data_IF_451738586292
#
_entry.id   IF_451738586292
#
_cell.length_a   1.000
_cell.length_b   1.000
_cell.length_c   1.000
_cell.angle_alpha   90.00
_cell.angle_beta   90.00
_cell.angle_gamma   90.00
#
_symmetry.space_group_name_H-M   'P 1'
#
loop_
_entity.id
_entity.type
_entity.pdbx_description
1 polymer ?
#
# COMPACT_ATOMS: atom_id res chain seq x y z
N UNK A 1 30.47 41.85 38.32
CA UNK A 1 30.33 40.63 38.12
C UNK A 1 28.83 39.91 38.39
N UNK A 2 27.84 39.88 37.54
CA UNK A 2 26.96 39.27 37.25
C UNK A 2 27.47 38.26 36.74
N UNK A 3 26.70 37.35 37.14
CA UNK A 3 27.78 35.88 37.05
C UNK A 3 27.15 35.13 35.40
N UNK A 4 28.36 34.52 35.29
CA UNK A 4 28.40 33.69 33.67
C UNK A 4 26.84 32.87 33.90
N UNK A 5 26.52 32.26 35.10
CA UNK A 5 25.33 31.20 35.27
C UNK A 5 23.96 32.35 34.96
N UNK A 6 23.75 33.46 35.27
CA UNK A 6 22.73 34.00 34.80
C UNK A 6 22.71 34.27 33.67
N UNK A 7 23.33 34.54 32.69
CA UNK A 7 23.33 34.32 31.85
C UNK A 7 23.36 33.48 30.64
N UNK A 8 23.67 32.33 31.34
CA UNK A 8 23.13 30.45 30.96
C UNK A 8 21.92 30.25 30.73
N UNK A 9 21.48 31.02 32.47
CA UNK A 9 20.13 30.15 32.63
C UNK A 9 18.97 31.40 31.60
N UNK A 10 18.98 32.36 31.42
CA UNK A 10 18.55 33.52 30.74
C UNK A 10 18.81 33.04 29.22
N UNK A 11 19.78 32.71 28.92
CA UNK A 11 20.09 32.15 27.44
C UNK A 11 19.36 30.77 26.89
N UNK A 12 19.14 29.99 28.26
CA UNK A 12 18.56 28.48 28.26
C UNK A 12 17.00 28.64 28.18
N UNK A 13 16.73 29.88 28.77
CA UNK A 13 15.17 30.03 29.22
C UNK A 13 14.59 31.04 27.90
N UNK A 14 15.19 31.50 27.13
CA UNK A 14 14.86 32.26 25.60
C UNK A 14 15.30 31.14 24.90
N UNK A 15 15.93 30.13 24.37
CA UNK A 15 16.13 28.95 23.92
C UNK A 15 14.68 27.96 23.89
N UNK A 16 14.16 27.92 24.66
CA UNK A 16 13.36 27.05 24.86
C UNK A 16 11.86 27.92 24.58
N UNK A 17 12.22 29.61 25.16
CA UNK A 17 10.70 30.18 24.32
C UNK A 17 10.71 30.15 22.73
N UNK A 18 11.79 30.38 22.14
CA UNK A 18 12.14 31.19 20.86
C UNK A 18 12.47 29.39 19.91
N UNK A 19 12.35 28.58 20.60
CA UNK A 19 12.86 26.95 19.53
C UNK A 19 11.88 26.08 19.79
N UNK A 20 11.71 25.74 18.89
CA UNK A 20 10.44 24.23 19.08
C UNK A 20 11.41 22.78 19.12
N UNK A 21 11.22 21.81 20.10
CA UNK A 21 11.92 20.66 19.96
C UNK A 21 10.49 19.63 20.41
N UNK A 22 10.97 18.52 18.72
CA UNK A 22 10.17 17.47 19.47
C UNK A 22 10.75 16.51 20.36
N UNK A 23 9.82 16.44 21.22
CA UNK A 23 9.81 15.47 22.82
C UNK A 23 10.39 14.13 22.37
N UNK A 24 11.42 13.62 22.93
CA UNK A 24 10.95 11.82 22.59
C UNK A 24 10.20 11.08 22.73
N UNK A 25 9.06 10.52 21.94
CA UNK A 25 7.82 10.03 22.51
C UNK A 25 7.79 8.26 22.97
N UNK A 26 9.67 7.95 23.18
CA UNK A 26 9.45 7.16 24.06
C UNK A 26 9.40 7.25 25.62
N UNK A 27 8.85 8.13 26.13
CA UNK A 27 8.42 8.58 27.47
C UNK A 27 6.95 8.65 27.61
N UNK A 28 6.37 7.45 27.68
CA UNK A 28 5.04 7.30 28.21
C UNK A 28 4.81 7.86 29.90
N UNK A 29 3.58 8.61 29.93
CA UNK A 29 3.13 9.27 31.07
C UNK A 29 3.07 7.74 32.29
N UNK A 30 2.40 6.41 31.77
CA UNK A 30 2.68 5.31 32.41
C UNK A 30 2.34 3.84 31.37
N UNK A 31 2.23 2.82 32.26
CA UNK A 31 2.43 1.78 31.59
C UNK A 31 1.56 1.17 31.04
N UNK A 32 -0.18 2.23 30.53
CA UNK A 32 -1.14 1.32 30.19
C UNK A 32 -1.23 2.35 28.45
N UNK A 33 -0.44 4.02 28.60
CA UNK A 33 0.06 4.55 27.51
C UNK A 33 1.23 3.56 26.71
N UNK A 34 2.01 3.11 27.13
CA UNK A 34 3.23 2.34 26.98
C UNK A 34 2.54 1.10 26.56
N UNK A 35 1.18 0.32 26.93
CA UNK A 35 0.66 -0.68 25.83
C UNK A 35 -0.45 0.04 25.05
N UNK A 36 -0.76 1.05 25.06
CA UNK A 36 -1.41 1.43 23.74
C UNK A 36 -0.34 1.41 22.42
N UNK A 37 0.72 1.99 22.41
CA UNK A 37 1.25 2.41 21.93
C UNK A 37 1.73 1.17 21.15
N UNK A 38 2.28 0.03 22.06
CA UNK A 38 2.74 -1.21 21.09
C UNK A 38 1.56 -1.90 20.49
N UNK A 39 0.77 -1.94 21.27
CA UNK A 39 -1.21 -2.32 20.60
C UNK A 39 -1.37 -2.03 19.15
N UNK A 40 -0.98 -0.51 19.32
CA UNK A 40 -1.09 -0.01 18.02
C UNK A 40 -0.24 -0.15 16.72
N UNK A 41 0.95 -0.30 17.35
CA UNK A 41 2.13 -0.82 16.45
C UNK A 41 1.42 -2.12 15.70
N UNK A 42 1.19 -3.38 17.22
CA UNK A 42 0.78 -4.60 16.25
C UNK A 42 -0.60 -4.29 15.37
N UNK A 43 -1.61 -3.77 15.68
CA UNK A 43 -2.57 -3.68 14.80
C UNK A 43 -1.94 -2.76 13.22
N UNK A 44 -0.95 -1.92 13.51
CA UNK A 44 -0.28 -1.01 12.08
C UNK A 44 0.65 -2.38 11.48
N UNK A 45 1.22 -3.13 12.00
CA UNK A 45 1.65 -4.55 11.35
C UNK A 45 0.96 -5.54 10.70
N UNK A 46 -0.11 -5.55 11.27
CA UNK A 46 -1.54 -6.72 10.46
C UNK A 46 -1.99 -5.67 9.44
N UNK A 47 -2.20 -4.61 9.59
CA UNK A 47 -2.79 -3.53 8.21
C UNK A 47 -1.42 -3.70 6.92
N UNK A 48 -0.30 -3.39 7.75
CA UNK A 48 0.94 -3.72 6.24
C UNK A 48 1.20 -5.38 5.57
N UNK A 49 0.53 -6.63 6.42
CA UNK A 49 0.90 -7.85 6.04
C UNK A 49 -0.66 -7.86 5.25
N UNK A 50 -1.47 -7.25 5.84
CA UNK A 50 -2.93 -7.36 4.94
C UNK A 50 -2.68 -6.69 3.89
N UNK A 51 -2.31 -5.56 4.09
CA UNK A 51 -2.57 -4.54 2.63
C UNK A 51 -1.12 -4.50 1.99
N UNK A 52 -0.98 -5.46 1.07
CA UNK A 52 0.42 -4.98 0.20
C UNK A 52 0.17 -4.68 -0.54
N UNK A 53 -0.79 -4.24 -1.37
CA UNK A 53 -1.09 -3.88 -2.58
C UNK A 53 -1.82 -2.46 -2.19
N UNK A 54 -2.38 -1.77 -3.00
CA UNK A 54 -3.06 -0.76 -2.99
C UNK A 54 -4.80 -1.05 -2.90
N UNK A 55 -4.88 -2.31 -3.69
CA UNK A 55 -5.91 -2.97 -4.10
C UNK A 55 -6.20 -3.45 -2.55
N UNK A 56 -5.68 -3.77 -1.65
CA UNK A 56 -5.67 -4.98 -0.34
C UNK A 56 -6.01 -4.10 0.51
N UNK A 57 -5.13 -3.05 0.35
CA UNK A 57 -5.15 -1.32 1.41
C UNK A 57 -6.28 -1.20 1.80
N UNK A 58 -6.82 -0.91 0.89
CA UNK A 58 -8.48 -0.44 0.51
C UNK A 58 -9.24 -1.19 0.82
N UNK A 59 -8.81 -2.68 0.48
CA UNK A 59 -10.09 -3.81 1.16
C UNK A 59 -10.08 -3.67 2.76
N UNK A 60 -9.05 -4.08 3.02
CA UNK A 60 -9.01 -3.86 4.29
C UNK A 60 -9.53 -2.40 5.21
N UNK A 61 -9.21 -1.22 4.52
CA UNK A 61 -9.35 0.10 4.90
C UNK A 61 -11.09 -0.09 5.24
N UNK A 62 -11.66 -0.62 3.96
CA UNK A 62 -13.12 -0.68 4.22
C UNK A 62 -13.82 -1.45 5.50
N UNK A 63 -13.17 -2.90 5.55
CA UNK A 63 -13.57 -3.46 6.82
C UNK A 63 -13.40 -3.08 7.86
N UNK A 64 -12.24 -2.04 8.06
CA UNK A 64 -11.88 -1.42 9.74
C UNK A 64 -13.19 -0.71 9.81
N UNK A 65 -13.46 0.42 8.36
CA UNK A 65 -14.68 1.35 8.97
C UNK A 65 -15.88 0.33 8.93
N UNK A 66 -16.24 -0.50 8.24
CA UNK A 66 -17.63 -1.17 8.55
C UNK A 66 -17.80 -1.56 9.84
N UNK A 67 -16.99 -1.80 9.98
CA UNK A 67 -16.56 -2.49 12.04
C UNK A 67 -17.04 -1.87 12.75
N UNK A 68 -16.49 -0.53 12.49
CA UNK A 68 -16.71 0.41 13.36
C UNK A 68 -18.30 1.82 12.49
N UNK A 69 -18.95 1.08 12.32
CA UNK A 69 -20.47 1.62 11.81
C UNK A 69 -20.63 2.58 10.59
N UNK A 70 -19.18 2.25 9.47
CA UNK A 70 -19.15 3.71 8.25
C UNK A 70 -20.38 2.48 7.21
N UNK A 71 -21.20 3.25 6.52
CA UNK A 71 -22.01 2.60 5.38
C UNK A 71 -21.16 3.25 4.32
N UNK A 72 -21.82 2.66 3.12
CA UNK A 72 -21.54 2.72 2.02
C UNK A 72 -22.16 4.28 1.54
N UNK A 73 -21.17 5.18 1.03
CA UNK A 73 -22.23 6.38 0.74
C UNK A 73 -23.29 6.60 -0.64
N UNK A 74 -24.10 6.65 -0.03
CA UNK A 74 -25.52 6.78 -1.26
C UNK A 74 -25.91 8.47 -1.11
N UNK A 75 -25.35 9.16 -2.88
CA UNK A 75 -25.48 10.35 -3.58
C UNK A 75 -27.02 10.58 -2.99
N UNK A 76 -27.95 9.64 -3.56
CA UNK A 76 -29.54 10.14 -3.30
C UNK A 76 -29.87 10.12 -1.87
N UNK A 77 -29.38 9.67 -0.51
CA UNK A 77 -29.54 9.82 0.47
C UNK A 77 -29.28 11.23 1.36
N UNK A 78 -29.82 11.66 1.92
CA UNK A 78 -29.59 12.55 2.92
C UNK A 78 -28.61 12.21 3.72
N UNK A 79 -27.36 13.26 4.06
CA UNK A 79 -26.55 12.85 4.59
C UNK A 79 -26.79 13.95 6.12
N UNK A 80 -26.61 13.42 7.36
CA UNK A 80 -26.42 14.78 9.31
C UNK A 80 -25.24 14.68 9.81
N UNK A 81 -25.79 14.91 10.48
CA UNK A 81 -24.33 15.49 11.31
C UNK A 81 -24.46 13.68 12.14
N UNK A 82 -23.09 13.33 12.57
CA UNK A 82 -22.74 11.93 13.20
C UNK A 82 -22.67 10.95 12.23
N UNK A 83 -23.45 10.98 10.67
CA UNK A 83 -23.23 9.85 9.91
C UNK A 83 -21.78 9.55 9.59
N UNK A 84 -21.14 8.29 9.71
CA UNK A 84 -20.26 7.57 9.17
C UNK A 84 -20.40 6.82 7.87
N UNK A 85 -19.74 7.63 6.58
CA UNK A 85 -20.01 7.00 5.23
C UNK A 85 -18.45 6.78 4.63
N UNK A 86 -18.30 6.03 3.49
CA UNK A 86 -17.16 6.16 2.93
C UNK A 86 -17.23 5.63 1.34
N UNK A 87 -16.25 5.76 0.18
CA UNK A 87 -16.62 5.32 -0.84
C UNK A 87 -15.67 4.83 -1.67
N UNK A 88 -15.60 3.99 -2.05
CA UNK A 88 -14.01 2.85 -2.40
C UNK A 88 -14.35 3.34 -3.82
N UNK A 89 -13.29 3.54 -4.61
CA UNK A 89 -12.84 3.90 -6.48
C UNK A 89 -12.18 2.97 -6.69
N UNK A 90 -13.06 2.20 -7.56
CA UNK A 90 -12.47 1.04 -8.61
C UNK A 90 -11.58 0.02 -7.79
N UNK A 91 -11.74 -0.20 -5.73
CA UNK A 91 -10.81 -0.30 -5.10
C UNK A 91 -9.31 0.05 -4.73
N UNK A 92 -8.84 0.83 -5.33
CA UNK A 92 -7.75 1.47 -5.52
C UNK A 92 -7.84 3.04 -4.60
N UNK A 93 -8.79 3.63 -4.81
CA UNK A 93 -8.80 4.86 -3.61
C UNK A 93 -10.06 4.85 -2.97
N UNK A 94 -9.88 5.40 -1.91
CA UNK A 94 -10.99 5.88 -0.91
C UNK A 94 -11.48 6.73 -0.11
N UNK A 95 -12.48 7.26 -0.48
CA UNK A 95 -13.06 8.62 0.87
C UNK A 95 -13.78 7.95 1.92
N UNK A 96 -13.49 8.81 2.96
CA UNK A 96 -14.21 8.20 4.47
C UNK A 96 -14.22 9.52 4.74
N UNK A 97 -15.64 9.51 5.47
CA UNK A 97 -16.18 10.59 6.39
C UNK A 97 -16.67 10.72 7.48
N UNK A 98 -16.96 11.36 8.42
CA UNK A 98 -17.46 11.15 9.80
C UNK A 98 -17.95 12.84 9.45
N UNK A 99 -19.53 12.89 9.03
CA UNK A 99 -20.38 14.28 9.11
C UNK A 99 -20.39 15.86 10.28
N UNK A 100 -19.71 16.49 9.85
CA UNK A 100 -20.11 17.59 11.26
C UNK A 100 -21.26 18.14 11.10
N UNK A 101 -21.42 18.92 12.29
CA UNK A 101 -22.73 19.50 12.48
C UNK A 101 -22.76 21.25 11.94
N UNK A 102 -21.66 21.72 11.03
CA UNK A 102 -21.45 22.87 10.56
C UNK A 102 -22.32 23.21 9.18
N UNK A 103 -22.27 24.15 8.90
CA UNK A 103 -22.16 24.17 6.93
C UNK A 103 -21.17 23.22 6.06
N UNK A 104 -21.59 22.45 5.14
CA UNK A 104 -20.08 21.96 4.62
C UNK A 104 -19.36 23.18 3.52
N UNK A 105 -19.81 24.42 3.65
CA UNK A 105 -19.42 25.55 2.52
C UNK A 105 -18.78 26.38 3.32
N UNK A 106 -18.40 25.94 4.50
CA UNK A 106 -17.38 26.38 5.78
C UNK A 106 -16.12 25.88 5.49
N UNK A 107 -16.37 24.51 4.60
CA UNK A 107 -15.17 23.17 4.13
C UNK A 107 -15.18 22.25 5.11
N UNK A 108 -14.06 21.67 5.21
CA UNK A 108 -13.70 19.63 5.76
C UNK A 108 -12.20 20.47 6.57
N UNK A 109 -12.07 19.53 7.54
CA UNK A 109 -10.73 18.98 8.17
C UNK A 109 -10.63 17.73 7.30
N UNK A 110 -9.46 17.42 6.65
CA UNK A 110 -8.85 16.69 5.34
C UNK A 110 -7.51 16.29 5.65
N UNK A 111 -7.46 15.11 6.02
CA UNK A 111 -6.25 14.28 5.67
C UNK A 111 -6.16 13.13 4.32
N UNK A 112 -4.77 13.47 3.39
CA UNK A 112 -4.82 12.79 2.58
C UNK A 112 -3.75 12.05 2.21
N UNK A 113 -3.37 10.58 2.05
CA UNK A 113 -2.26 10.04 1.95
C UNK A 113 -2.45 8.96 0.72
N UNK A 114 -1.57 8.28 0.59
CA UNK A 114 -1.21 7.45 -0.99
C UNK A 114 -1.49 5.77 -0.24
N UNK A 115 -1.88 5.42 -1.09
CA UNK A 115 -1.54 3.90 -0.52
C UNK A 115 -0.65 2.69 -2.04
N UNK A 116 -1.00 2.97 -2.59
CA UNK A 116 0.01 2.72 -3.87
C UNK A 116 1.66 2.63 -3.47
N UNK A 117 2.30 1.75 -3.16
CA UNK A 117 4.00 1.47 -3.62
C UNK A 117 4.62 1.25 -4.02
N UNK A 118 6.46 1.25 -4.34
CA UNK A 118 6.94 1.06 -5.02
C UNK A 118 7.14 -0.72 -5.01
N UNK A 119 6.72 -1.25 -6.18
CA UNK A 119 6.48 -3.02 -6.67
C UNK A 119 7.02 -3.21 -8.06
N UNK A 120 6.79 -4.23 -8.43
CA UNK A 120 7.36 -4.88 -9.56
C UNK A 120 5.67 -5.36 -10.49
N UNK A 121 5.58 -5.03 -11.45
CA UNK A 121 4.12 -5.20 -12.21
C UNK A 121 4.56 -6.03 -13.21
N UNK A 122 3.82 -7.57 -13.36
CA UNK A 122 3.59 -8.41 -14.87
C UNK A 122 3.43 -7.30 -16.24
N UNK A 123 4.10 -7.61 -16.95
CA UNK A 123 3.76 -7.15 -18.34
C UNK A 123 3.13 -7.96 -18.76
N UNK A 124 2.05 -7.37 -20.51
CA UNK A 124 1.00 -8.27 -20.21
C UNK A 124 1.35 -9.58 -20.91
N UNK A 125 2.20 -10.03 -21.13
CA UNK A 125 2.88 -11.33 -22.12
C UNK A 125 3.67 -11.34 -21.59
N UNK A 126 3.70 -12.32 -19.78
CA UNK A 126 4.81 -12.17 -18.82
C UNK A 126 5.86 -13.14 -19.00
N UNK A 127 4.69 -14.53 -19.23
CA UNK A 127 5.36 -15.78 -18.84
C UNK A 127 6.46 -16.38 -20.20
N UNK A 128 7.51 -16.89 -20.01
CA UNK A 128 8.61 -17.44 -21.11
C UNK A 128 9.32 -18.47 -20.59
N UNK A 129 10.15 -19.21 -21.10
CA UNK A 129 10.86 -20.23 -21.16
C UNK A 129 12.51 -19.94 -21.24
N UNK A 130 13.19 -20.03 -20.59
CA UNK A 130 14.99 -19.73 -20.95
C UNK A 130 15.40 -20.60 -20.23
N UNK A 131 16.47 -21.71 -20.54
CA UNK A 131 17.62 -22.53 -19.61
C UNK A 131 16.80 -23.47 -19.28
N UNK A 132 15.75 -23.87 -19.22
CA UNK A 132 14.95 -24.69 -18.77
C UNK A 132 14.43 -24.47 -17.27
N UNK A 133 13.97 -23.21 -17.57
CA UNK A 133 13.53 -22.62 -16.30
C UNK A 133 12.09 -21.77 -16.98
N UNK A 134 11.28 -21.65 -15.42
CA UNK A 134 10.09 -20.62 -16.37
C UNK A 134 10.20 -19.06 -15.30
N UNK A 135 10.08 -18.06 -16.22
CA UNK A 135 10.42 -16.98 -16.14
C UNK A 135 8.96 -15.85 -15.93
N UNK A 136 8.42 -14.79 -14.94
CA UNK A 136 7.75 -14.37 -15.25
C UNK A 136 8.71 -12.53 -15.70
N UNK A 137 8.28 -11.58 -16.95
CA UNK A 137 8.85 -10.52 -17.36
C UNK A 137 8.17 -9.66 -16.64
N UNK A 138 8.95 -8.80 -15.46
CA UNK A 138 7.76 -7.75 -14.72
C UNK A 138 8.47 -6.15 -15.69
N UNK A 139 7.91 -4.96 -15.05
CA UNK A 139 8.08 -3.80 -15.67
C UNK A 139 8.09 -3.00 -14.02
N UNK A 140 8.70 -2.54 -13.73
CA UNK A 140 8.93 -1.84 -12.11
C UNK A 140 7.34 -0.70 -12.21
N UNK A 141 7.26 -0.95 -11.11
CA UNK A 141 5.93 0.87 -10.62
C UNK A 141 6.45 1.68 -9.83
N UNK A 142 6.97 3.07 -10.19
CA UNK A 142 7.67 3.82 -8.85
C UNK A 142 8.91 3.56 -9.10
N UNK A 143 9.67 4.54 -8.08
CA UNK A 143 11.08 4.72 -8.01
C UNK A 143 11.98 3.39 -6.94
N UNK A 144 11.74 1.99 -7.51
CA UNK A 144 12.67 0.81 -6.68
C UNK A 144 13.94 1.15 -6.73
N UNK A 145 14.80 0.89 -5.94
CA UNK A 145 16.17 0.60 -6.08
C UNK A 145 15.98 -0.84 -6.64
N UNK A 146 16.22 -0.86 -7.37
CA UNK A 146 16.34 -2.47 -8.30
C UNK A 146 17.59 -3.89 -7.68
N UNK A 147 18.01 -3.17 -7.06
CA UNK A 147 19.16 -4.38 -7.02
C UNK A 147 18.83 -4.75 -5.29
N UNK A 148 17.72 -4.21 -4.37
CA UNK A 148 16.95 -4.90 -3.33
C UNK A 148 16.11 -5.72 -3.62
N UNK A 149 15.50 -5.83 -4.93
CA UNK A 149 14.80 -6.92 -5.29
C UNK A 149 14.80 -8.20 -6.01
N UNK A 150 16.65 -8.56 -5.74
CA UNK A 150 17.15 -9.45 -6.16
C UNK A 150 17.15 -10.48 -5.02
N UNK A 151 17.50 -11.55 -5.40
CA UNK A 151 17.84 -12.54 -4.35
C UNK A 151 17.12 -12.21 -3.19
N UNK A 152 16.09 -12.15 -2.79
CA UNK A 152 14.58 -11.56 -1.54
C UNK A 152 13.81 -13.19 -2.32
N UNK A 153 12.77 -13.29 -1.04
CA UNK A 153 11.79 -14.05 -1.39
C UNK A 153 10.33 -13.27 -1.73
N UNK A 154 9.90 -13.44 -2.63
CA UNK A 154 8.95 -12.29 -3.13
C UNK A 154 7.23 -13.14 -3.22
N UNK A 155 6.49 -12.67 -3.28
CA UNK A 155 5.05 -13.07 -3.48
C UNK A 155 4.18 -12.20 -4.22
N UNK A 156 2.97 -13.14 -4.85
CA UNK A 156 2.54 -12.53 -5.74
C UNK A 156 0.74 -12.07 -5.51
N UNK A 157 0.63 -10.86 -6.24
CA UNK A 157 -0.70 -10.50 -5.30
C UNK A 157 -1.48 -10.04 -6.63
N UNK A 158 -2.74 -9.70 -6.64
CA UNK A 158 -3.59 -9.49 -7.46
C UNK A 158 -4.60 -10.11 -7.96
N UNK A 159 -5.48 -9.57 -8.91
CA UNK A 159 -6.51 -10.10 -9.60
C UNK A 159 -6.30 -10.40 -11.57
N UNK A 160 -7.21 -11.39 -11.90
CA UNK A 160 -6.87 -11.88 -13.08
C UNK A 160 -8.56 -11.92 -13.71
N UNK A 161 -9.00 -11.10 -14.69
CA UNK A 161 -10.40 -11.25 -14.88
C UNK A 161 -9.79 -12.20 -16.08
N UNK A 162 -10.83 -13.44 -15.93
CA UNK A 162 -10.88 -14.53 -16.90
C UNK A 162 -12.30 -14.33 -18.27
N UNK A 163 -11.79 -15.17 -18.98
CA UNK A 163 -12.80 -14.72 -20.57
C UNK A 163 -14.22 -14.91 -20.20
N UNK A 164 -14.78 -15.89 -18.95
CA UNK A 164 -16.56 -15.69 -18.59
C UNK A 164 -17.00 -14.26 -17.79
N UNK A 165 -15.80 -13.69 -17.73
CA UNK A 165 -16.06 -12.53 -16.53
C UNK A 165 -15.79 -12.07 -15.21
N UNK A 166 -15.49 -13.42 -14.67
CA UNK A 166 -15.02 -13.80 -13.35
C UNK A 166 -13.34 -13.34 -13.40
N UNK A 167 -13.47 -12.85 -11.92
CA UNK A 167 -12.43 -11.69 -11.17
C UNK A 167 -11.75 -13.30 -10.22
N UNK A 168 -10.72 -13.64 -10.79
CA UNK A 168 -9.77 -14.33 -9.27
C UNK A 168 -8.76 -13.44 -8.87
N UNK A 169 -9.17 -13.36 -7.60
CA UNK A 169 -8.06 -13.03 -6.46
C UNK A 169 -6.88 -13.75 -6.59
N UNK A 170 -5.48 -13.22 -6.69
CA UNK A 170 -4.40 -13.88 -6.22
C UNK A 170 -3.80 -13.22 -5.21
N UNK A 171 -3.04 -14.80 -4.16
CA UNK A 171 -2.00 -14.16 -3.14
C UNK A 171 -1.25 -15.54 -2.97
N UNK A 172 -0.08 -15.30 -3.45
CA UNK A 172 0.48 -16.54 -3.47
C UNK A 172 1.81 -16.34 -2.80
N UNK A 173 2.25 -16.72 -1.67
CA UNK A 173 3.55 -16.43 -1.15
C UNK A 173 3.78 -16.29 0.05
N UNK A 174 2.71 -15.52 0.79
CA UNK A 174 1.75 -15.32 2.05
C UNK A 174 1.45 -16.17 2.86
N UNK A 175 1.34 -17.43 2.60
CA UNK A 175 1.09 -18.38 3.73
C UNK A 175 1.98 -19.20 4.16
N UNK A 176 2.94 -19.68 5.41
CA UNK A 176 3.70 -20.59 5.49
C UNK A 176 3.90 -21.88 5.01
N UNK A 177 2.89 -22.33 4.23
CA UNK A 177 3.19 -23.41 3.29
C UNK A 177 3.30 -23.09 1.59
N UNK A 178 2.69 -22.01 1.11
CA UNK A 178 2.85 -21.43 0.01
C UNK A 178 4.57 -21.36 -0.63
N UNK A 179 5.01 -21.65 -1.41
CA UNK A 179 6.10 -21.24 -2.38
C UNK A 179 5.95 -19.78 -2.31
N UNK A 180 7.44 -19.13 -2.87
CA UNK A 180 8.00 -17.76 -2.76
C UNK A 180 8.27 -17.67 -3.73
N UNK A 181 8.55 -16.60 -4.14
CA UNK A 181 9.44 -16.63 -5.81
C UNK A 181 10.77 -15.60 -5.63
N UNK A 182 11.99 -15.58 -6.48
CA UNK A 182 13.04 -14.70 -6.49
C UNK A 182 12.91 -14.31 -7.93
N UNK A 183 13.68 -13.14 -7.78
CA UNK A 183 14.78 -12.85 -8.91
C UNK A 183 16.25 -13.19 -8.72
N UNK A 184 16.39 -14.09 -9.58
CA UNK A 184 18.33 -14.17 -9.58
C UNK A 184 18.97 -13.38 -9.82
N UNK A 185 20.31 -13.48 -8.72
CA UNK A 185 21.44 -12.05 -9.36
C UNK A 185 22.70 -13.20 -9.15
N UNK A 186 23.55 -12.58 -10.04
CA UNK A 186 25.09 -13.21 -10.09
C UNK A 186 25.81 -13.39 -8.91
N UNK A 187 26.08 -14.46 -8.67
CA UNK A 187 26.85 -14.77 -7.50
C UNK A 187 28.09 -14.17 -7.75
N UNK A 188 29.06 -13.25 -6.63
CA UNK A 188 30.18 -12.45 -6.60
C UNK A 188 31.51 -12.96 -7.21
N UNK A 189 31.57 -14.46 -7.31
CA UNK A 189 32.63 -15.35 -8.11
C UNK A 189 33.00 -14.85 -8.91
N UNK A 190 31.44 -14.33 -10.33
CA UNK A 190 31.74 -14.20 -11.31
C UNK A 190 31.02 -12.73 -11.47
N UNK A 191 30.16 -12.38 -10.42
CA UNK A 191 30.31 -10.73 -10.95
C UNK A 191 30.99 -9.78 -10.77
N UNK A 192 32.59 -9.79 -11.07
CA UNK A 192 32.98 -8.93 -11.08
C UNK A 192 33.20 -7.77 -11.51
N UNK A 193 32.57 -7.42 -13.04
CA UNK A 193 32.23 -6.69 -13.77
C UNK A 193 31.16 -5.98 -12.92
N UNK A 194 30.08 -6.62 -12.91
CA UNK A 194 28.68 -6.12 -12.13
C UNK A 194 28.97 -4.76 -11.19
N UNK A 195 29.94 -5.23 -10.56
CA UNK A 195 30.67 -4.97 -9.21
C UNK A 195 30.78 -3.64 -9.15
N UNK A 196 31.44 -3.39 -10.33
CA UNK A 196 31.83 -1.89 -10.93
C UNK A 196 30.90 -1.40 -11.28
N UNK A 197 29.82 -1.39 -11.92
CA UNK A 197 28.72 -0.71 -11.91
C UNK A 197 28.24 0.11 -10.72
N UNK A 198 27.61 1.01 -11.11
CA UNK A 198 26.87 2.22 -10.51
C UNK A 198 25.68 1.11 -9.85
N UNK A 199 24.92 1.59 -8.55
CA UNK A 199 23.84 1.15 -7.71
C UNK A 199 22.43 1.26 -8.77
N UNK A 200 22.35 1.86 -9.87
CA UNK A 200 21.31 2.18 -10.94
C UNK A 200 21.46 1.00 -11.98
N UNK A 201 22.89 0.55 -12.15
CA UNK A 201 23.13 0.00 -13.20
C UNK A 201 23.66 -1.74 -13.23
N UNK A 202 23.67 -1.97 -11.65
CA UNK A 202 24.00 -3.01 -11.43
C UNK A 202 23.34 -4.45 -11.68
N UNK A 203 21.85 -3.78 -11.62
CA UNK A 203 20.94 -4.67 -12.03
C UNK A 203 19.92 -4.02 -12.91
N UNK A 204 19.18 -4.35 -14.12
CA UNK A 204 18.98 -3.51 -14.80
C UNK A 204 17.16 -3.95 -14.87
N UNK A 205 16.28 -2.62 -15.60
CA UNK A 205 14.62 -3.33 -15.35
C UNK A 205 14.58 -4.31 -16.00
N UNK A 206 15.26 -4.41 -16.82
CA UNK A 206 14.77 -5.76 -18.08
C UNK A 206 15.35 -7.21 -17.69
N UNK A 207 16.41 -7.03 -16.38
CA UNK A 207 17.00 -8.52 -15.79
C UNK A 207 15.73 -8.69 -14.41
N UNK A 208 14.82 -7.91 -14.26
CA UNK A 208 13.87 -8.28 -12.92
C UNK A 208 12.81 -9.14 -13.29
N UNK A 209 13.77 -10.39 -13.90
CA UNK A 209 12.28 -11.48 -14.24
C UNK A 209 12.40 -12.54 -12.83
N UNK A 210 11.16 -12.49 -12.92
CA UNK A 210 11.13 -13.51 -11.43
C UNK A 210 10.54 -14.85 -11.96
N UNK A 211 11.41 -15.64 -10.97
CA UNK A 211 11.74 -17.00 -11.41
C UNK A 211 10.79 -18.15 -10.91
N UNK A 212 9.56 -18.82 -11.87
CA UNK A 212 8.29 -19.39 -10.86
C UNK A 212 8.40 -20.66 -11.38
N UNK A 213 9.44 -21.29 -12.18
CA UNK A 213 9.05 -22.87 -11.95
C UNK A 213 10.08 -23.50 -12.79
N UNK A 214 10.96 -24.86 -12.50
CA UNK A 214 11.82 -25.72 -13.21
C UNK A 214 11.49 -27.22 -13.88
N UNK A 215 9.96 -27.67 -13.46
CA UNK A 215 9.90 -28.78 -13.35
C UNK A 215 9.06 -28.98 -14.63
N UNK A 216 9.81 -29.67 -15.56
CA UNK A 216 9.09 -29.87 -16.24
C UNK A 216 7.77 -30.40 -16.94
N UNK A 217 6.67 -30.35 -17.87
CA UNK A 217 5.35 -31.12 -17.83
C UNK A 217 5.70 -32.66 -18.57
N UNK A 218 5.78 -33.68 -18.36
CA UNK A 218 5.65 -34.98 -18.50
C UNK A 218 5.77 -35.31 -19.97
N UNK A 219 6.47 -35.75 -20.97
CA UNK A 219 6.26 -36.28 -22.04
C UNK A 219 6.91 -36.16 -22.89
N UNK A 220 8.85 -35.93 -22.65
CA UNK A 220 9.72 -35.86 -23.33
C UNK A 220 10.29 -34.64 -23.36
N UNK A 221 11.53 -34.63 -24.14
CA UNK A 221 12.36 -33.17 -24.38
C UNK A 221 11.68 -32.26 -25.87
N UNK A 222 10.91 -33.23 -26.67
CA UNK A 222 10.58 -32.54 -27.64
C UNK A 222 9.14 -32.25 -27.52
N UNK A 223 8.62 -31.40 -26.32
CA UNK A 223 7.45 -30.63 -26.14
C UNK A 223 7.84 -29.23 -26.02
N UNK A 224 7.36 -28.69 -26.72
CA UNK A 224 8.08 -26.82 -27.01
C UNK A 224 7.45 -26.53 -25.99
N UNK A 225 8.35 -25.80 -25.03
CA UNK A 225 8.17 -24.72 -23.67
C UNK A 225 7.87 -25.53 -22.46
N UNK A 226 8.08 -27.08 -22.44
CA UNK A 226 7.92 -27.97 -21.73
C UNK A 226 7.80 -27.23 -19.71
N UNK A 227 8.95 -26.55 -19.60
CA UNK A 227 8.87 -26.28 -18.21
C UNK A 227 7.43 -25.24 -18.21
N UNK A 228 7.63 -24.24 -19.11
CA UNK A 228 6.53 -23.12 -19.17
C UNK A 228 5.14 -24.00 -18.78
N UNK A 229 4.89 -25.21 -19.52
CA UNK A 229 3.42 -25.67 -19.91
C UNK A 229 3.08 -26.13 -18.34
N UNK A 230 4.04 -26.71 -17.73
CA UNK A 230 3.97 -27.38 -16.36
C UNK A 230 3.50 -25.66 -15.44
N UNK A 231 4.26 -25.10 -15.38
CA UNK A 231 3.74 -23.69 -14.61
C UNK A 231 2.42 -23.70 -15.01
N UNK A 232 1.79 -23.51 -16.36
CA UNK A 232 0.62 -22.91 -16.96
C UNK A 232 -0.05 -24.28 -16.66
N UNK A 233 0.12 -25.18 -16.45
CA UNK A 233 -0.95 -26.64 -15.75
C UNK A 233 -1.10 -26.16 -14.30
N UNK A 234 -0.14 -25.87 -13.85
CA UNK A 234 -0.21 -25.61 -12.10
C UNK A 234 -1.40 -24.42 -11.97
N UNK A 235 -1.42 -23.09 -12.83
CA UNK A 235 -2.17 -21.92 -12.61
C UNK A 235 -3.97 -22.44 -13.63
N UNK A 236 -3.79 -23.12 -14.50
CA UNK A 236 -5.24 -23.72 -14.65
C UNK A 236 -5.97 -24.25 -13.91
N UNK A 237 -4.76 -25.46 -13.24
CA UNK A 237 -5.78 -26.38 -11.77
C UNK A 237 -6.42 -26.02 -10.49
N UNK A 238 -5.01 -24.59 -10.30
CA UNK A 238 -5.59 -23.87 -9.55
C UNK A 238 -6.61 -23.15 -9.36
N UNK A 239 -6.28 -22.77 -10.66
CA UNK A 239 -7.10 -20.89 -10.84
C UNK A 239 -8.03 -20.79 -12.00
N UNK A 240 -7.57 -21.79 -12.69
CA UNK A 240 -8.34 -22.30 -14.31
C UNK A 240 -7.96 -20.85 -15.34
N UNK A 241 -7.17 -20.10 -14.70
CA UNK A 241 -6.04 -19.18 -15.51
C UNK A 241 -5.18 -19.97 -17.21
N UNK A 242 -5.67 -19.74 -18.05
CA UNK A 242 -4.94 -19.52 -18.97
C UNK A 242 -4.07 -18.41 -19.37
N UNK A 243 -2.95 -18.36 -20.34
CA UNK A 243 -1.80 -17.99 -20.74
C UNK A 243 -2.52 -16.44 -21.02
N UNK A 244 -3.41 -16.35 -22.22
CA UNK A 244 -4.34 -15.47 -22.60
C UNK A 244 -5.07 -14.69 -21.60
N UNK A 245 -5.23 -15.39 -20.44
CA UNK A 245 -5.73 -14.24 -19.20
C UNK A 245 -4.94 -13.72 -18.27
N UNK A 246 -3.53 -13.75 -18.81
CA UNK A 246 -2.34 -12.95 -18.14
C UNK A 246 -2.76 -11.36 -18.35
N UNK A 247 -3.49 -11.59 -19.68
CA UNK A 247 -3.05 -10.11 -20.59
C UNK A 247 -4.14 -8.71 -19.65
N UNK A 248 -5.02 -9.38 -19.28
CA UNK A 248 -6.31 -9.00 -18.16
C UNK A 248 -6.05 -9.12 -17.16
N UNK A 249 -4.34 -9.34 -16.40
CA UNK A 249 -4.24 -9.37 -15.02
C UNK A 249 -3.98 -8.14 -14.75
N UNK A 250 -4.11 -7.90 -13.11
CA UNK A 250 -3.27 -6.93 -12.68
C UNK A 250 -2.46 -7.73 -11.51
N UNK A 251 -1.11 -7.91 -11.50
CA UNK A 251 -0.34 -9.10 -11.01
C UNK A 251 0.52 -7.91 -10.56
N UNK A 252 0.81 -8.07 -9.06
CA UNK A 252 2.17 -7.27 -8.48
C UNK A 252 2.86 -8.19 -7.59
N UNK A 253 4.16 -8.27 -7.74
CA UNK A 253 5.59 -8.95 -6.85
C UNK A 253 5.89 -8.03 -5.64
N UNK A 254 6.04 -8.20 -4.42
CA UNK A 254 6.27 -7.59 -3.35
C UNK A 254 6.90 -8.26 -2.56
N UNK A 255 7.79 -8.04 -1.83
CA UNK A 255 8.46 -8.71 -0.83
C UNK A 255 7.25 -9.97 0.15
N UNK A 256 8.05 -10.89 0.08
CA UNK A 256 7.05 -11.99 0.94
C UNK A 256 7.36 -11.91 2.45
N UNK A 257 8.13 -11.13 2.88
CA UNK A 257 8.35 -10.63 4.19
C UNK A 257 7.19 -10.33 4.73
N UNK A 258 6.77 -10.85 6.18
CA UNK A 258 5.81 -10.18 7.08
C UNK A 258 6.61 -8.97 7.56
N UNK A 259 5.67 -8.02 8.16
CA UNK A 259 5.93 -6.91 9.04
C UNK A 259 6.41 -7.27 10.49
N UNK A 260 7.40 -6.74 11.00
CA UNK A 260 8.38 -7.16 12.23
C UNK A 260 8.60 -6.01 12.93
N UNK A 261 9.25 -6.19 14.55
CA UNK A 261 9.55 -5.35 15.37
C UNK A 261 11.27 -5.15 14.96
N UNK A 262 11.71 -4.07 14.27
CA UNK A 262 13.27 -3.99 14.24
C UNK A 262 14.10 -3.66 15.60
N UNK A 263 15.14 -4.03 16.37
CA UNK A 263 15.93 -3.55 17.14
C UNK A 263 15.38 -4.48 18.70
N UNK A 264 16.92 -4.65 19.59
CA UNK A 264 16.70 -5.65 20.42
C UNK A 264 15.58 -5.03 21.71
N UNK A 265 15.16 -3.33 21.54
CA UNK A 265 14.23 -2.82 22.02
C UNK A 265 12.83 -3.21 21.38
N UNK A 266 12.90 -4.03 20.31
CA UNK A 266 11.44 -3.77 20.12
C UNK A 266 11.08 -2.43 19.47
N UNK A 267 11.49 -1.03 19.76
CA UNK A 267 11.34 0.13 19.28
C UNK A 267 10.59 0.71 18.21
N UNK A 268 10.79 -0.17 16.75
CA UNK A 268 10.73 0.21 15.26
C UNK A 268 10.11 -0.93 14.47
N UNK A 269 9.36 -0.01 13.68
CA UNK A 269 8.58 -1.45 12.71
C UNK A 269 9.49 -1.59 11.57
N UNK A 270 9.87 -2.63 11.01
CA UNK A 270 10.11 -2.56 10.22
C UNK A 270 9.33 -3.73 8.83
N UNK A 271 8.83 -3.28 7.39
CA UNK A 271 8.00 -4.10 6.56
C UNK A 271 8.20 -3.46 5.09
N UNK A 272 7.58 -4.06 4.29
CA UNK A 272 7.22 -3.29 3.01
C UNK A 272 6.46 -2.48 2.66
N UNK A 273 6.07 -1.64 2.16
CA UNK A 273 5.03 -0.50 1.90
C UNK A 273 4.76 0.22 2.75
N UNK A 274 5.50 0.65 3.76
CA UNK A 274 5.13 1.61 4.57
C UNK A 274 5.25 3.31 4.10
N UNK A 275 5.80 3.38 3.44
CA UNK A 275 5.46 4.56 2.58
C UNK A 275 4.02 4.30 1.48
N UNK A 276 3.23 4.92 1.38
CA UNK A 276 2.91 5.88 2.31
C UNK A 276 1.52 5.26 3.49
N UNK A 277 1.90 4.24 3.33
CA UNK A 277 0.49 3.70 4.21
C UNK A 277 0.18 3.85 5.79
N UNK A 278 1.76 3.88 6.21
CA UNK A 278 1.78 4.49 7.58
C UNK A 278 1.17 5.86 7.84
N UNK A 279 0.85 6.64 6.83
CA UNK A 279 -0.02 8.06 7.11
C UNK A 279 -1.44 7.81 6.78
N UNK A 280 -1.27 6.75 5.93
CA UNK A 280 -2.92 6.34 5.25
C UNK A 280 -3.67 5.75 6.79
N UNK A 281 -2.62 4.77 7.48
CA UNK A 281 -3.48 3.75 8.51
C UNK A 281 -4.07 4.89 10.03
N UNK A 282 -2.78 5.42 9.82
CA UNK A 282 -2.79 6.74 11.12
C UNK A 282 -3.86 7.58 10.90
N UNK A 283 -4.54 8.15 9.58
CA UNK A 283 -5.58 8.97 9.26
C UNK A 283 -6.74 8.51 9.40
N UNK A 284 -6.75 7.00 8.95
CA UNK A 284 -8.00 6.08 8.91
C UNK A 284 -8.29 5.70 10.46
N UNK A 285 -7.19 5.32 10.86
CA UNK A 285 -7.62 5.21 12.60
C UNK A 285 -8.43 6.57 13.74
N UNK A 286 -7.54 7.82 13.47
CA UNK A 286 -7.65 9.33 13.91
C UNK A 286 -9.09 9.49 13.22
N UNK A 287 -9.69 9.25 12.36
CA UNK A 287 -11.14 9.36 11.74
C UNK A 287 -11.88 8.79 12.32
N UNK A 288 -11.81 7.20 12.27
CA UNK A 288 -12.40 6.06 13.16
C UNK A 288 -12.55 6.32 14.71
N UNK A 289 -11.89 6.68 15.34
CA UNK A 289 -11.33 7.11 16.97
C UNK A 289 -11.74 8.65 17.27
N UNK A 290 -12.61 9.17 15.97
CA UNK A 290 -12.69 11.38 16.16
C UNK A 290 -13.90 11.14 17.07
N UNK A 291 -13.66 12.05 18.32
CA UNK A 291 -14.74 12.26 19.15
C UNK A 291 -16.12 13.11 18.37
N UNK A 292 -17.11 12.45 18.58
CA UNK A 292 -18.42 13.10 17.72
C UNK A 292 -18.94 13.80 19.48
N UNK A 293 -20.12 15.12 18.76
CA UNK A 293 -19.94 15.53 17.07
C UNK A 293 -18.73 16.65 16.66
N UNK A 294 -18.67 16.31 15.63
CA UNK A 294 -17.51 17.23 14.85
C UNK A 294 -18.33 18.86 14.43
N UNK A 295 -17.47 19.73 14.53
CA UNK A 295 -18.37 21.15 13.98
C UNK A 295 -17.98 20.90 12.56
N UNK A 296 -16.31 20.54 12.02
CA UNK A 296 -16.51 20.80 10.42
C UNK A 296 -16.65 19.16 9.85
N UNK A 297 -17.03 18.14 9.10
CA UNK A 297 -16.94 17.00 8.50
C UNK A 297 -15.72 16.70 8.01
N UNK A 298 -14.92 15.58 9.19
CA UNK A 298 -13.49 15.02 8.78
C UNK A 298 -13.82 14.38 8.23
N UNK A 299 -12.92 14.16 6.99
CA UNK A 299 -12.41 13.15 5.68
C UNK A 299 -11.65 12.91 5.59
N UNK A 300 -11.16 11.57 5.26
CA UNK A 300 -9.69 10.71 5.38
C UNK A 300 -9.63 10.40 3.34
N UNK A 301 -8.94 11.23 2.44
CA UNK A 301 -8.90 10.44 1.14
C UNK A 301 -7.88 9.57 1.07
N UNK A 302 -7.76 8.49 1.03
CA UNK A 302 -6.32 7.56 0.33
C UNK A 302 -6.31 7.38 -1.17
N UNK A 303 -5.53 8.11 -1.89
CA UNK A 303 -5.02 7.97 -3.45
C UNK A 303 -4.31 6.57 -3.73
N UNK A 304 -3.64 6.85 -4.86
CA UNK A 304 -3.60 5.78 -5.99
C UNK A 304 -2.65 6.21 -6.97
N UNK A 305 -1.08 5.69 -7.20
CA UNK A 305 -0.98 6.02 -8.34
C UNK A 305 0.39 7.20 -8.12
N UNK A 306 0.53 7.36 -6.59
CA UNK A 306 1.42 8.99 -6.33
C UNK A 306 3.11 8.33 -6.79
N UNK A 307 3.20 7.04 -6.70
CA UNK A 307 4.89 6.77 -7.45
C UNK A 307 5.03 7.06 -8.32
N UNK A 308 4.26 6.99 -9.28
CA UNK A 308 3.94 7.38 -10.67
C UNK A 308 3.45 8.86 -11.26
N UNK A 309 3.42 9.64 -10.35
CA UNK A 309 3.41 10.60 -10.76
C UNK A 309 1.78 11.08 -10.34
N UNK A 310 1.01 10.80 -9.69
CA UNK A 310 0.10 10.58 -9.39
C UNK A 310 -1.55 10.98 -10.63
N UNK A 311 -1.30 10.36 -11.58
CA UNK A 311 -1.78 10.74 -13.14
C UNK A 311 -2.55 8.68 -12.87
N UNK A 312 -3.87 9.02 -13.60
CA UNK A 312 -5.31 8.39 -13.53
C UNK A 312 -6.43 8.31 -12.73
N UNK A 313 -7.33 7.76 -12.82
CA UNK A 313 -8.40 7.37 -12.50
C UNK A 313 -8.71 7.70 -10.69
N UNK A 314 -7.54 7.29 -10.02
CA UNK A 314 -7.72 7.56 -8.56
C UNK A 314 -6.26 7.65 -7.81
N UNK A 315 -5.96 8.56 -8.74
CA UNK A 315 -4.68 9.19 -8.03
C UNK A 315 -5.28 10.79 -7.94
N UNK A 316 -4.32 11.41 -7.09
CA UNK A 316 -4.87 13.07 -6.35
C UNK A 316 -5.04 13.89 -7.57
N UNK A 317 -4.79 14.08 -9.07
CA UNK A 317 -5.13 14.08 -10.27
C UNK A 317 -6.39 14.07 -10.93
N UNK A 318 -6.77 13.14 -9.94
CA UNK A 318 -8.66 12.86 -10.89
C UNK A 318 -9.25 13.74 -10.37
N UNK A 319 -10.51 12.91 -10.59
CA UNK A 319 -11.72 13.64 -9.83
C UNK A 319 -12.25 13.03 -9.02
N UNK A 320 -11.85 12.02 -8.74
CA UNK A 320 -11.68 11.10 -7.25
C UNK A 320 -12.48 12.18 -6.31
N UNK A 321 -11.89 12.85 -5.65
CA UNK A 321 -11.71 13.37 -4.20
C UNK A 321 -13.13 15.11 -4.90
N UNK A 322 -12.53 15.56 -6.07
CA UNK A 322 -13.60 16.52 -6.33
C UNK A 322 -15.16 15.73 -6.32
N UNK A 323 -15.32 15.10 -7.06
CA UNK A 323 -16.43 14.25 -7.19
C UNK A 323 -17.50 14.10 -5.80
N UNK A 324 -16.45 13.50 -5.63
CA UNK A 324 -17.18 12.69 -3.83
C UNK A 324 -17.84 13.66 -3.57
N UNK A 325 -16.57 15.04 -2.74
CA UNK A 325 -16.82 15.77 -1.73
C UNK A 325 -18.12 16.59 -2.21
N UNK A 326 -18.53 17.13 -3.48
CA UNK A 326 -19.55 17.61 -4.46
C UNK A 326 -20.41 16.83 -4.43
N UNK A 327 -20.79 15.60 -4.02
CA UNK A 327 -21.75 14.93 -4.00
C UNK A 327 -22.11 14.87 -2.84
N UNK A 328 -20.81 14.77 -1.58
CA UNK A 328 -21.38 14.43 -0.27
C UNK A 328 -21.83 15.73 0.31
N UNK A 329 -21.16 17.39 -0.24
CA UNK A 329 -21.59 18.30 0.06
C UNK A 329 -23.58 18.48 -0.04
N UNK A 330 -23.65 17.91 -1.51
CA UNK A 330 -25.09 18.17 -1.99
C UNK A 330 -26.33 17.07 -1.13
N UNK A 331 -25.52 15.85 -0.87
CA UNK A 331 -26.26 15.19 0.48
C UNK A 331 -26.22 15.96 1.69
N UNK A 332 -25.62 16.54 2.02
CA UNK A 332 -26.06 17.32 3.81
C UNK A 332 -26.71 18.67 3.40
N UNK A 333 -26.98 19.27 2.23
CA UNK A 333 -27.46 20.13 1.70
C UNK A 333 -29.22 20.23 1.51
N UNK A 334 -29.02 18.90 0.84
CA UNK A 334 -30.44 18.39 0.25
C UNK A 334 -30.37 19.69 -1.31
N UNK A 335 -29.41 20.31 -1.66
CA UNK A 335 -29.70 20.97 -2.61
C UNK A 335 -27.80 20.94 -3.39
N UNK A 336 -28.30 21.60 -4.81
CA UNK A 336 -26.91 21.42 -5.61
C UNK A 336 -25.60 23.09 -4.80
N UNK A 337 -24.43 22.51 -4.70
CA UNK A 337 -23.85 23.26 -4.08
C UNK A 337 -23.77 24.81 -4.79
N UNK A 338 -23.97 25.64 -5.10
CA UNK A 338 -24.04 27.08 -5.99
C UNK A 338 -22.65 27.52 -5.31
N UNK A 339 -21.75 27.49 -6.33
CA UNK A 339 -20.60 28.96 -5.92
C UNK A 339 -21.96 30.31 -5.32
N UNK A 340 -21.09 30.73 -4.17
CA UNK A 340 -21.28 32.07 -3.17
C UNK A 340 -20.82 33.10 -4.29
#
# INVERSE_FOLDING_TARGET
MTDAADRKKEAEELHKELTFSFKNLWDPENKEEMKAIMDFAEDYKTALDRGKTEREFVDHAVELLEAEGFRVFESDKPLKAGDKVYESVHGKGLVAAVIGTGDPLMGFNLIGAHVDSPRLDLKPNPMYESDDLTLLKTHYYGGIKKYQWAATPLSLHGVVILKNGETVKLNIGEKPEDPVFTITDLLPHLGADQMKKSAAEVIEGEELNVLVGSIPFPGGEEIKERFKLGVLKLLFDHHKITERDLVTAEIEIVPASLARDVGFDRSMIGGYGQDDRVCAYTALKALIDVETPLTRTGMVVLYDKEETGSGGITGARSQLFPSIQRRMVKSILGREPSAI
#
